data_IF_974311991416
#
_entry.id   IF_974311991416
#
_cell.length_a   1.000
_cell.length_b   1.000
_cell.length_c   1.000
_cell.angle_alpha   90.00
_cell.angle_beta   90.00
_cell.angle_gamma   90.00
#
_symmetry.space_group_name_H-M   'P 1'
#
loop_
_entity.id
_entity.type
_entity.pdbx_description
1 polymer ?
#
# COMPACT_ATOMS: atom_id res chain seq x y z
N UNK A 1 -33.75 -16.03 -11.14
CA UNK A 1 -33.86 -16.03 -9.01
C UNK A 1 -34.70 -17.27 -8.49
N UNK A 2 -35.30 -18.12 -9.25
CA UNK A 2 -36.39 -18.94 -8.80
C UNK A 2 -35.51 -20.74 -8.42
N UNK A 3 -33.78 -20.39 -9.25
CA UNK A 3 -33.01 -21.63 -8.94
C UNK A 3 -32.86 -21.03 -7.59
N UNK A 4 -32.42 -19.58 -6.65
CA UNK A 4 -31.41 -19.72 -5.37
C UNK A 4 -31.62 -20.45 -4.61
N UNK A 5 -33.03 -21.14 -4.34
CA UNK A 5 -33.52 -21.54 -3.32
C UNK A 5 -34.64 -20.66 -2.28
N UNK A 6 -34.22 -19.15 -2.89
CA UNK A 6 -34.51 -17.79 -2.08
C UNK A 6 -34.91 -17.08 -2.84
N UNK A 7 -35.97 -16.16 -1.96
CA UNK A 7 -36.77 -15.20 -3.05
C UNK A 7 -35.85 -13.95 -3.02
N UNK A 8 -36.26 -12.99 -4.09
CA UNK A 8 -35.16 -11.73 -4.44
C UNK A 8 -35.08 -10.95 -3.39
N UNK A 9 -36.27 -11.12 -2.36
CA UNK A 9 -36.49 -10.23 -1.17
C UNK A 9 -35.22 -10.92 -0.31
N UNK A 10 -35.06 -12.54 0.05
CA UNK A 10 -34.53 -12.96 0.72
C UNK A 10 -32.92 -12.67 0.33
N UNK A 11 -33.03 -12.78 -0.85
CA UNK A 11 -31.58 -12.82 -1.43
C UNK A 11 -30.87 -11.29 -0.98
N UNK A 12 -31.61 -10.03 -0.63
CA UNK A 12 -31.45 -8.71 -0.61
C UNK A 12 -31.10 -8.62 0.86
N UNK A 13 -32.06 -9.64 1.69
CA UNK A 13 -31.93 -9.59 3.03
C UNK A 13 -30.37 -10.09 3.62
N UNK A 14 -30.12 -10.68 2.76
CA UNK A 14 -28.56 -11.75 3.32
C UNK A 14 -27.92 -10.79 2.99
N UNK A 15 -28.04 -9.24 2.10
CA UNK A 15 -27.12 -8.18 2.27
C UNK A 15 -26.25 -8.03 1.06
N UNK A 16 -26.92 -9.60 -0.08
CA UNK A 16 -26.23 -9.56 -1.27
C UNK A 16 -27.05 -8.45 -2.58
N UNK A 17 -26.04 -7.49 -3.37
CA UNK A 17 -26.95 -6.77 -4.63
C UNK A 17 -26.58 -7.33 -5.47
N UNK A 18 -27.62 -7.74 -7.05
CA UNK A 18 -27.60 -7.80 -8.00
C UNK A 18 -28.06 -6.68 -8.77
N UNK A 19 -27.29 -6.54 -9.82
CA UNK A 19 -28.01 -5.14 -10.45
C UNK A 19 -26.78 -4.42 -11.48
N UNK A 20 -27.57 -3.98 -12.27
CA UNK A 20 -26.05 -2.98 -13.56
C UNK A 20 -25.99 -1.68 -12.87
N UNK A 21 -24.72 -1.52 -12.19
CA UNK A 21 -24.01 -0.41 -11.76
C UNK A 21 -23.19 0.47 -12.77
N UNK A 22 -23.78 1.93 -12.68
CA UNK A 22 -22.86 2.74 -13.71
C UNK A 22 -21.47 3.36 -12.55
N UNK A 23 -20.50 3.51 -13.15
CA UNK A 23 -19.31 3.46 -12.39
C UNK A 23 -19.30 4.76 -13.81
N UNK A 24 -18.63 5.78 -12.92
CA UNK A 24 -17.88 7.11 -13.53
C UNK A 24 -16.63 6.71 -14.23
N UNK A 25 -16.39 6.92 -16.04
CA UNK A 25 -14.69 7.23 -16.01
C UNK A 25 -13.66 7.24 -15.56
N UNK A 26 -13.41 8.36 -14.88
CA UNK A 26 -12.77 8.64 -13.73
C UNK A 26 -12.28 8.16 -13.01
N UNK A 27 -13.33 7.15 -12.46
CA UNK A 27 -13.02 6.38 -10.97
C UNK A 27 -12.70 4.91 -11.48
N UNK A 28 -12.82 4.61 -12.45
CA UNK A 28 -12.33 3.02 -13.34
C UNK A 28 -10.78 2.85 -12.41
N UNK A 29 -9.87 4.02 -12.26
CA UNK A 29 -8.40 3.56 -12.34
C UNK A 29 -8.17 3.24 -11.01
N UNK A 30 -9.09 4.10 -9.88
CA UNK A 30 -8.90 4.08 -8.39
C UNK A 30 -9.95 3.40 -7.54
N UNK A 31 -11.07 3.10 -8.08
CA UNK A 31 -12.22 2.64 -7.13
C UNK A 31 -12.70 1.33 -7.41
N UNK A 32 -12.43 0.87 -9.43
CA UNK A 32 -12.88 -0.22 -10.01
C UNK A 32 -12.71 -1.71 -9.22
N UNK A 33 -13.71 -2.45 -9.21
CA UNK A 33 -13.75 -3.91 -8.53
C UNK A 33 -13.82 -4.51 -9.57
N UNK A 34 -13.64 -4.20 -11.06
CA UNK A 34 -14.21 -5.27 -12.11
C UNK A 34 -12.96 -5.91 -12.42
N UNK A 35 -13.34 -7.14 -12.89
CA UNK A 35 -12.02 -8.23 -13.61
C UNK A 35 -11.58 -7.78 -14.83
N UNK A 36 -12.58 -6.82 -15.05
CA UNK A 36 -11.96 -6.82 -16.58
C UNK A 36 -12.22 -5.28 -17.32
N UNK A 37 -11.36 -4.50 -16.74
CA UNK A 37 -10.97 -3.38 -16.59
C UNK A 37 -9.96 -3.18 -17.96
N UNK A 38 -9.79 -2.32 -18.97
CA UNK A 38 -8.91 -2.36 -19.32
C UNK A 38 -7.09 -2.20 -19.39
N UNK A 39 -7.18 -1.29 -18.20
CA UNK A 39 -5.96 -1.05 -17.15
C UNK A 39 -5.91 -1.90 -16.16
N UNK A 40 -4.73 -2.18 -15.59
CA UNK A 40 -4.44 -2.64 -13.83
C UNK A 40 -5.05 -1.27 -13.37
N UNK A 41 -6.40 -1.73 -12.27
CA UNK A 41 -7.08 -1.08 -11.94
C UNK A 41 -5.81 -0.86 -10.37
N UNK A 42 -6.11 0.19 -9.85
CA UNK A 42 -5.35 0.96 -9.10
C UNK A 42 -5.99 0.88 -7.69
N UNK A 43 -5.46 1.27 -6.89
CA UNK A 43 -6.05 1.03 -5.49
C UNK A 43 -6.32 2.34 -4.56
N UNK A 44 -6.92 3.01 -3.97
CA UNK A 44 -7.58 4.30 -3.98
C UNK A 44 -6.70 4.17 -2.12
N UNK A 45 -6.57 3.23 -1.65
CA UNK A 45 -6.14 2.45 -0.28
C UNK A 45 -4.73 2.87 -0.53
N UNK A 46 -3.99 2.48 -1.30
CA UNK A 46 -2.42 2.73 -1.41
C UNK A 46 -2.44 4.07 -1.50
N UNK A 47 -3.14 5.32 -2.32
CA UNK A 47 -2.66 6.34 -2.02
C UNK A 47 -3.07 7.01 -0.47
N UNK A 48 -3.97 6.43 0.29
CA UNK A 48 -4.33 7.04 1.36
C UNK A 48 -3.11 6.52 2.30
N UNK A 49 -2.42 5.06 1.97
CA UNK A 49 -1.70 4.59 2.85
C UNK A 49 -0.22 5.65 2.75
N UNK A 50 -0.01 5.93 1.56
CA UNK A 50 1.11 6.66 1.22
C UNK A 50 1.41 8.31 1.16
N UNK A 51 -0.35 9.12 1.55
CA UNK A 51 -0.31 10.16 1.96
C UNK A 51 -0.12 10.38 3.39
N UNK A 52 -0.64 9.19 4.35
CA UNK A 52 -0.98 9.30 5.66
C UNK A 52 0.66 9.29 5.97
N UNK A 53 1.57 8.03 5.65
CA UNK A 53 3.01 8.04 5.44
C UNK A 53 3.96 9.23 5.35
N UNK A 54 3.29 9.75 4.36
CA UNK A 54 3.88 10.80 3.86
C UNK A 54 4.01 12.14 5.10
N UNK A 55 2.84 12.23 5.23
CA UNK A 55 2.09 13.79 6.38
C UNK A 55 3.43 13.05 7.77
N UNK A 56 2.91 12.01 8.56
CA UNK A 56 3.48 11.68 9.59
C UNK A 56 5.00 11.89 9.85
N UNK A 57 6.04 11.48 8.21
CA UNK A 57 7.02 11.49 8.49
C UNK A 57 7.58 13.32 8.45
N UNK A 58 6.62 13.67 7.62
CA UNK A 58 6.93 15.27 8.18
C UNK A 58 6.88 15.99 8.92
N UNK A 59 5.61 15.74 9.59
CA UNK A 59 5.48 15.92 11.48
C UNK A 59 6.48 15.60 12.17
N UNK A 60 6.99 14.11 11.84
CA UNK A 60 8.16 14.15 12.97
C UNK A 60 9.14 14.98 12.12
N UNK A 61 10.09 15.14 11.01
CA UNK A 61 11.13 15.77 10.70
C UNK A 61 10.69 17.41 11.20
N UNK A 62 9.54 17.67 11.20
CA UNK A 62 9.48 19.02 11.64
C UNK A 62 9.10 19.53 13.20
N UNK A 63 9.03 18.53 13.97
CA UNK A 63 8.85 18.54 15.24
C UNK A 63 10.47 18.64 16.06
N UNK A 64 11.16 17.10 15.38
CA UNK A 64 12.67 17.24 15.72
C UNK A 64 13.70 18.59 14.75
N UNK A 65 13.10 18.92 14.06
CA UNK A 65 13.70 20.57 13.71
C UNK A 65 13.28 21.58 14.46
N UNK A 66 12.22 21.79 15.27
CA UNK A 66 11.78 22.67 16.26
C UNK A 66 12.40 22.16 17.76
N UNK A 67 12.73 21.32 17.78
CA UNK A 67 13.59 20.80 18.98
C UNK A 67 14.73 21.01 19.13
N UNK A 68 15.52 20.70 17.95
CA UNK A 68 16.59 20.90 17.73
C UNK A 68 17.02 22.79 17.59
N UNK A 69 16.43 23.43 17.11
CA UNK A 69 16.08 24.91 16.73
C UNK A 69 16.09 25.38 18.39
N UNK A 70 15.29 24.85 19.22
CA UNK A 70 15.06 25.36 20.83
C UNK A 70 16.13 25.00 21.31
N UNK A 71 16.51 23.79 20.99
CA UNK A 71 17.57 22.85 22.22
C UNK A 71 18.64 24.01 22.09
N UNK A 72 19.16 24.41 20.21
CA UNK A 72 20.54 25.18 20.30
C UNK A 72 20.21 26.55 20.57
N UNK A 73 19.08 27.15 21.89
CA UNK A 73 18.92 28.16 22.15
C UNK A 73 19.35 29.11 23.00
N UNK A 74 20.15 28.36 23.68
CA UNK A 74 21.47 29.31 24.56
C UNK A 74 22.56 30.03 23.72
N UNK A 75 22.78 29.58 23.05
CA UNK A 75 23.72 30.88 21.92
C UNK A 75 23.26 31.68 21.33
N UNK A 76 21.71 31.21 20.80
CA UNK A 76 20.53 32.38 20.31
C UNK A 76 19.95 33.32 21.37
N UNK A 77 19.84 32.99 22.55
CA UNK A 77 19.24 33.63 23.42
C UNK A 77 20.06 34.55 24.18
N UNK A 78 21.44 34.43 23.92
CA UNK A 78 22.82 35.75 24.33
C UNK A 78 22.56 36.57 23.32
N UNK A 79 22.53 36.30 22.09
CA UNK A 79 22.45 37.37 20.74
C UNK A 79 21.02 38.05 20.55
N UNK A 80 19.96 37.66 20.76
CA UNK A 80 18.56 38.02 20.87
C UNK A 80 18.46 38.86 22.04
N UNK A 81 19.01 38.46 23.19
CA UNK A 81 19.25 39.07 24.63
C UNK A 81 20.04 40.79 24.40
N UNK A 82 21.28 40.89 23.56
CA UNK A 82 22.14 41.75 22.78
C UNK A 82 21.01 42.45 22.42
N UNK A 83 20.18 42.14 21.18
CA UNK A 83 19.48 42.86 20.20
C UNK A 83 18.70 43.50 20.77
N UNK A 84 18.01 43.06 21.87
CA UNK A 84 16.80 43.48 22.72
C UNK A 84 17.12 45.18 23.36
N UNK A 85 18.32 44.66 24.23
CA UNK A 85 19.45 45.97 24.87
C UNK A 85 19.17 46.49 23.84
N UNK A 86 19.85 46.58 22.61
CA UNK A 86 20.24 47.73 21.29
C UNK A 86 19.06 48.08 20.62
N UNK A 87 17.72 48.16 21.40
CA UNK A 87 16.05 48.44 21.04
C UNK A 87 15.30 47.61 19.77
N UNK A 88 15.99 45.86 19.70
CA UNK A 88 15.05 45.46 18.78
C UNK A 88 13.98 44.72 19.58
N UNK A 89 13.02 45.46 18.84
CA UNK A 89 11.76 44.55 19.32
C UNK A 89 11.04 43.31 18.66
N UNK A 90 10.54 42.52 19.52
CA UNK A 90 9.69 41.21 19.51
C UNK A 90 9.43 40.86 18.16
N UNK A 91 8.60 42.00 17.34
CA UNK A 91 7.86 41.42 15.92
C UNK A 91 9.52 41.28 15.11
N UNK A 92 10.32 42.11 15.47
CA UNK A 92 11.25 42.35 14.55
C UNK A 92 11.94 40.82 14.20
N UNK A 93 12.43 40.78 15.58
CA UNK A 93 12.91 38.73 15.66
C UNK A 93 12.24 38.23 15.35
N UNK A 94 11.05 37.61 15.38
CA UNK A 94 10.31 36.81 15.29
C UNK A 94 10.11 36.87 13.65
N UNK A 95 10.12 37.60 12.70
CA UNK A 95 9.87 37.94 11.58
C UNK A 95 11.57 37.52 10.90
N UNK A 96 12.18 37.98 11.71
CA UNK A 96 13.34 37.79 10.91
C UNK A 96 13.80 35.82 11.54
N UNK A 97 13.73 35.26 12.56
CA UNK A 97 13.46 33.98 12.62
C UNK A 97 12.34 32.86 11.93
N UNK A 98 11.75 33.33 11.30
CA UNK A 98 10.58 32.56 10.96
C UNK A 98 11.00 33.38 8.98
N UNK A 99 11.82 34.22 8.65
CA UNK A 99 12.22 34.28 7.37
C UNK A 99 13.36 33.34 7.31
N UNK A 100 14.68 33.64 8.07
CA UNK A 100 15.58 32.23 8.02
C UNK A 100 14.99 31.18 8.19
N UNK A 101 13.98 30.58 9.05
CA UNK A 101 13.65 28.85 9.12
C UNK A 101 12.96 28.73 7.37
N UNK A 102 12.21 29.45 7.15
CA UNK A 102 11.39 29.68 5.34
C UNK A 102 12.56 29.42 4.35
N UNK A 103 13.42 30.11 4.32
CA UNK A 103 14.60 30.08 3.67
C UNK A 103 15.30 28.70 3.61
N UNK A 104 15.76 28.28 4.63
CA UNK A 104 16.22 26.95 5.11
C UNK A 104 15.56 25.94 4.61
N UNK A 105 14.15 26.27 4.73
CA UNK A 105 12.81 24.79 4.24
C UNK A 105 13.03 24.92 2.47
N UNK A 106 13.04 26.36 1.69
CA UNK A 106 13.93 26.40 0.41
C UNK A 106 14.84 26.04 -0.20
N UNK A 107 15.96 26.04 0.32
CA UNK A 107 17.42 25.44 0.20
C UNK A 107 16.91 23.71 0.52
N UNK A 108 16.38 23.45 1.78
CA UNK A 108 15.94 21.90 1.87
C UNK A 108 15.00 21.20 0.43
N UNK A 109 14.27 22.23 0.19
CA UNK A 109 13.29 21.59 -0.88
C UNK A 109 13.96 21.52 -2.46
N UNK A 110 15.21 22.58 -2.70
CA UNK A 110 16.00 22.37 -3.34
C UNK A 110 16.55 20.93 -3.82
N UNK A 111 17.51 20.64 -2.53
CA UNK A 111 18.19 19.82 -2.30
C UNK A 111 17.15 18.61 -2.67
N UNK A 112 16.22 18.36 -1.81
CA UNK A 112 14.93 17.33 -1.84
C UNK A 112 14.73 17.19 -3.36
N UNK A 113 14.61 18.41 -4.41
CA UNK A 113 14.25 17.79 -5.73
C UNK A 113 15.34 17.09 -6.50
N UNK A 114 16.43 17.58 -6.19
CA UNK A 114 17.73 17.09 -6.98
C UNK A 114 17.61 15.45 -6.53
N UNK A 115 17.68 15.39 -5.10
CA UNK A 115 17.81 13.49 -4.32
C UNK A 115 16.71 12.71 -5.47
N UNK A 116 15.80 13.61 -5.52
CA UNK A 116 13.76 12.75 -6.33
C UNK A 116 14.37 12.56 -7.91
N UNK A 117 15.03 13.28 -8.29
CA UNK A 117 15.49 13.72 -9.46
C UNK A 117 16.30 12.29 -9.92
N UNK A 118 17.46 12.17 -9.26
CA UNK A 118 18.51 11.17 -9.20
C UNK A 118 18.28 10.23 -8.70
N UNK A 119 16.75 9.61 -7.84
CA UNK A 119 16.30 8.32 -7.21
C UNK A 119 15.83 7.90 -8.46
N UNK A 120 14.88 8.67 -9.08
CA UNK A 120 13.33 8.51 -10.06
C UNK A 120 13.84 6.89 -10.96
N UNK A 121 15.09 7.13 -11.79
CA UNK A 121 15.80 5.73 -12.60
C UNK A 121 15.54 4.61 -11.97
N UNK A 122 15.79 4.65 -10.64
CA UNK A 122 16.11 3.25 -9.68
C UNK A 122 14.91 3.19 -8.82
N UNK A 123 14.00 3.88 -8.80
CA UNK A 123 12.31 3.78 -8.34
C UNK A 123 11.90 3.39 -9.24
N UNK A 124 11.96 3.83 -10.82
CA UNK A 124 11.03 3.01 -11.89
C UNK A 124 11.39 1.89 -11.94
N UNK A 125 13.03 1.60 -11.87
CA UNK A 125 12.96 -0.09 -12.33
C UNK A 125 12.62 -0.58 -10.84
N UNK A 126 12.77 -0.71 -9.82
CA UNK A 126 12.27 -1.27 -8.87
C UNK A 126 10.54 -1.07 -8.46
N UNK A 127 9.98 -0.45 -9.19
CA UNK A 127 8.30 -0.45 -9.04
C UNK A 127 8.31 -0.95 -10.33
N UNK A 128 8.40 -0.96 -11.38
CA UNK A 128 8.36 -1.24 -13.07
C UNK A 128 7.34 -0.48 -13.69
N UNK A 129 7.43 0.84 -13.33
CA UNK A 129 6.48 2.44 -13.66
C UNK A 129 7.86 3.27 -14.37
N UNK A 130 7.20 3.84 -14.89
CA UNK A 130 7.48 4.44 -16.19
C UNK A 130 7.33 6.04 -15.86
N UNK A 131 7.53 6.63 -14.79
CA UNK A 131 7.28 8.02 -14.78
C UNK A 131 8.44 8.43 -15.50
N UNK A 132 7.97 9.29 -16.21
CA UNK A 132 8.97 10.37 -16.92
C UNK A 132 8.65 11.88 -16.72
N UNK A 133 9.67 12.71 -16.25
CA UNK A 133 9.43 14.29 -15.74
C UNK A 133 8.81 14.80 -17.13
N UNK A 134 9.24 14.89 -18.33
CA UNK A 134 8.69 14.98 -19.54
C UNK A 134 6.82 15.25 -19.51
N UNK A 135 6.54 14.11 -18.88
CA UNK A 135 4.84 13.81 -19.21
C UNK A 135 4.52 14.63 -17.53
N UNK A 136 5.46 15.01 -16.69
CA UNK A 136 4.59 15.91 -15.61
C UNK A 136 4.48 16.84 -16.06
N UNK A 137 2.93 17.52 -15.59
CA UNK A 137 2.54 18.98 -15.61
C UNK A 137 2.98 19.84 -14.95
N UNK A 138 4.61 19.88 -15.04
CA UNK A 138 5.20 21.21 -14.09
C UNK A 138 5.03 22.31 -14.14
N UNK A 139 4.25 22.96 -15.08
CA UNK A 139 3.31 24.26 -14.63
C UNK A 139 2.43 24.58 -13.42
N UNK A 140 1.87 23.22 -13.13
CA UNK A 140 0.80 22.87 -11.87
C UNK A 140 1.43 22.40 -10.81
N UNK A 141 2.84 22.02 -10.51
CA UNK A 141 3.78 21.04 -9.67
C UNK A 141 4.22 21.80 -8.75
N UNK A 142 4.79 23.25 -9.49
CA UNK A 142 6.05 24.10 -9.25
C UNK A 142 5.11 25.19 -8.02
N UNK A 143 3.73 25.72 -8.46
CA UNK A 143 3.01 26.77 -7.34
C UNK A 143 2.92 25.81 -6.18
N UNK A 144 1.97 24.39 -6.70
CA UNK A 144 1.99 23.63 -5.34
C UNK A 144 2.84 23.84 -4.28
N UNK A 145 4.31 23.49 -4.38
CA UNK A 145 5.39 22.73 -4.54
C UNK A 145 6.13 24.14 -3.49
N UNK A 146 5.86 25.83 -3.93
CA UNK A 146 6.17 26.81 -3.76
C UNK A 146 5.39 27.11 -2.27
N UNK A 147 4.03 26.98 -2.56
CA UNK A 147 3.09 27.19 -1.64
C UNK A 147 3.42 26.23 -0.49
N UNK A 148 3.28 24.62 -0.86
CA UNK A 148 3.40 23.88 0.45
C UNK A 148 4.71 24.44 1.24
N UNK A 149 5.79 24.40 0.61
CA UNK A 149 7.29 24.77 1.06
C UNK A 149 6.93 25.83 2.09
N UNK A 150 6.40 26.98 1.71
CA UNK A 150 5.60 28.18 2.63
C UNK A 150 5.01 27.42 4.15
N UNK A 151 4.48 27.18 3.61
CA UNK A 151 3.26 26.76 4.87
C UNK A 151 4.00 25.52 5.96
N UNK A 152 5.03 24.64 5.28
CA UNK A 152 6.01 23.57 5.82
C UNK A 152 6.87 24.77 6.70
N UNK A 153 7.52 25.76 6.47
CA UNK A 153 8.52 26.58 6.63
C UNK A 153 8.04 27.36 7.79
N UNK A 154 6.96 27.89 7.47
CA UNK A 154 5.88 28.78 9.06
C UNK A 154 5.82 27.77 9.74
N UNK A 155 5.15 26.86 9.52
CA UNK A 155 5.00 25.77 10.82
C UNK A 155 6.43 25.48 11.53
N UNK A 156 7.32 25.11 10.82
CA UNK A 156 8.62 24.58 11.41
C UNK A 156 9.48 25.73 12.21
N UNK A 157 8.70 27.28 11.59
CA UNK A 157 9.71 28.21 12.50
C UNK A 157 8.84 28.47 13.42
N UNK A 158 7.75 28.30 13.57
CA UNK A 158 6.83 29.11 14.52
C UNK A 158 7.01 29.18 15.63
N UNK A 159 7.65 28.03 16.15
CA UNK A 159 7.82 27.54 17.81
C UNK A 159 9.12 28.06 18.11
N UNK A 160 9.80 28.01 17.59
CA UNK A 160 11.44 28.76 17.68
C UNK A 160 11.21 30.03 17.70
N UNK A 161 10.48 30.57 17.03
CA UNK A 161 10.53 32.24 16.38
C UNK A 161 9.76 32.77 17.79
N UNK A 162 8.47 31.82 17.69
CA UNK A 162 7.89 32.23 19.58
C UNK A 162 8.59 32.45 20.84
N UNK A 163 9.65 31.32 21.03
CA UNK A 163 10.29 30.82 21.86
C UNK A 163 11.22 31.66 22.69
N UNK A 164 12.23 31.98 21.08
CA UNK A 164 13.70 32.61 21.24
C UNK A 164 13.20 33.85 21.27
N UNK A 165 12.30 34.72 20.22
CA UNK A 165 11.70 35.97 20.83
C UNK A 165 11.28 36.29 21.73
N UNK A 166 10.58 35.38 22.73
CA UNK A 166 10.25 35.97 24.15
C UNK A 166 11.13 35.89 25.57
N UNK A 167 12.04 35.66 25.33
CA UNK A 167 13.58 35.86 26.41
C UNK A 167 13.30 37.25 26.64
N UNK A 168 13.39 36.91 28.21
CA UNK A 168 13.96 38.77 29.26
C UNK A 168 15.29 38.72 28.74
N UNK A 169 15.64 39.59 28.52
CA UNK A 169 17.06 40.41 28.54
C UNK A 169 18.51 40.23 30.01
N UNK A 170 17.52 40.79 31.06
CA UNK A 170 18.01 40.76 32.38
C UNK A 170 18.04 39.16 32.90
N UNK A 171 17.82 38.44 32.75
CA UNK A 171 17.44 37.06 33.14
C UNK A 171 18.90 36.34 32.11
N UNK A 172 18.88 36.80 31.17
CA UNK A 172 19.50 36.04 30.29
C UNK A 172 20.78 36.09 30.16
N UNK A 173 21.34 37.73 30.93
CA UNK A 173 22.28 38.51 30.77
C UNK A 173 22.98 38.27 32.51
N UNK A 174 22.51 37.85 33.41
CA UNK A 174 22.44 37.45 34.86
C UNK A 174 23.00 36.24 35.07
N UNK A 175 22.93 35.26 34.24
CA UNK A 175 23.23 33.74 34.17
C UNK A 175 22.39 32.54 34.73
N UNK A 176 21.47 33.73 35.95
CA UNK A 176 20.36 33.04 36.09
C UNK A 176 19.19 32.55 35.60
N UNK A 177 19.68 31.67 34.32
CA UNK A 177 18.35 30.90 33.76
C UNK A 177 17.94 30.00 34.83
N UNK A 178 16.93 30.36 35.58
CA UNK A 178 16.46 29.59 36.54
C UNK A 178 15.88 28.59 35.87
N UNK A 179 16.00 27.10 36.03
CA UNK A 179 15.36 26.06 35.12
C UNK A 179 13.99 25.56 36.01
N UNK A 180 13.14 26.31 35.36
CA UNK A 180 11.54 26.51 35.58
C UNK A 180 10.61 25.42 35.55
N UNK A 181 10.85 24.30 36.43
CA UNK A 181 10.60 22.86 36.41
C UNK A 181 9.67 22.52 37.09
N UNK A 182 8.61 23.63 36.98
CA UNK A 182 7.16 23.47 37.84
C UNK A 182 6.07 23.88 36.41
N UNK A 183 6.16 23.06 35.41
CA UNK A 183 4.84 22.84 34.32
C UNK A 183 5.50 22.54 33.12
N UNK A 184 4.51 21.59 32.56
CA UNK A 184 4.40 21.02 31.31
C UNK A 184 5.17 21.75 30.14
N UNK A 185 6.36 21.49 30.00
CA UNK A 185 7.50 21.97 28.99
C UNK A 185 6.47 21.16 27.56
N UNK A 186 6.08 22.38 26.64
CA UNK A 186 5.19 21.92 25.28
C UNK A 186 6.43 21.25 24.82
N UNK A 187 8.25 21.35 24.74
CA UNK A 187 9.12 20.92 23.94
C UNK A 187 8.94 18.99 24.49
N UNK A 188 8.96 18.97 25.63
CA UNK A 188 8.78 17.90 26.47
C UNK A 188 7.80 16.67 25.47
N UNK A 189 6.07 17.56 25.52
CA UNK A 189 4.87 16.83 24.79
C UNK A 189 5.27 16.46 23.43
N UNK A 190 5.70 17.69 22.79
CA UNK A 190 6.36 17.98 21.10
C UNK A 190 7.39 16.52 20.84
N UNK A 191 8.45 15.93 22.10
CA UNK A 191 9.35 15.14 22.01
C UNK A 191 8.39 13.58 22.27
N UNK A 192 7.58 13.29 22.95
CA UNK A 192 6.80 12.06 23.23
C UNK A 192 5.94 12.39 21.75
N UNK A 193 5.16 12.98 21.30
CA UNK A 193 3.88 12.78 20.21
C UNK A 193 4.96 12.14 19.10
N UNK A 194 6.39 13.19 19.15
CA UNK A 194 7.19 12.54 17.96
C UNK A 194 7.01 11.11 18.02
N UNK A 195 7.87 10.26 19.02
CA UNK A 195 7.83 9.31 19.80
C UNK A 195 6.85 7.78 19.26
N UNK A 196 5.34 8.50 19.91
CA UNK A 196 4.48 7.89 19.31
C UNK A 196 4.15 7.54 17.97
N UNK A 197 4.34 8.32 17.32
CA UNK A 197 4.29 8.19 15.22
C UNK A 197 5.48 7.21 15.61
N UNK A 198 6.70 7.37 15.90
CA UNK A 198 7.94 6.57 15.09
C UNK A 198 7.85 5.26 15.41
N UNK A 199 7.14 5.46 17.05
CA UNK A 199 7.03 3.60 17.29
C UNK A 199 6.10 2.93 16.77
N UNK A 200 4.85 3.60 16.22
CA UNK A 200 3.93 3.20 15.70
C UNK A 200 4.34 2.70 13.97
N UNK A 201 4.62 3.82 13.69
CA UNK A 201 5.32 2.98 12.12
C UNK A 201 6.64 2.17 11.88
N UNK A 202 6.95 1.88 13.17
CA UNK A 202 7.95 0.80 12.99
C UNK A 202 7.47 -0.65 13.43
N UNK A 203 6.65 -0.40 14.57
CA UNK A 203 5.87 -1.33 14.87
C UNK A 203 4.85 -1.93 13.74
N UNK A 204 4.20 -1.17 12.86
CA UNK A 204 3.64 -1.22 11.61
C UNK A 204 4.09 -2.21 10.49
N UNK A 205 5.10 -1.36 10.16
CA UNK A 205 6.62 -2.27 9.47
C UNK A 205 6.71 -3.58 9.64
N UNK A 206 7.11 -3.91 11.10
CA UNK A 206 7.60 -4.77 11.69
C UNK A 206 6.05 -5.98 11.49
N UNK A 207 4.88 -5.67 11.88
CA UNK A 207 3.43 -6.33 11.49
C UNK A 207 3.63 -6.69 10.30
N UNK A 208 3.60 -5.82 9.26
CA UNK A 208 3.72 -5.90 7.54
C UNK A 208 4.86 -6.85 7.36
N UNK A 209 6.24 -6.96 7.61
CA UNK A 209 7.15 -7.48 7.10
C UNK A 209 6.67 -9.02 7.82
N UNK A 210 6.35 -9.11 9.15
CA UNK A 210 5.62 -10.60 9.37
C UNK A 210 4.95 -11.27 8.83
N UNK A 211 3.20 -10.32 8.63
CA UNK A 211 2.50 -10.87 7.94
C UNK A 211 3.03 -11.71 6.20
N UNK A 212 3.70 -10.57 5.76
CA UNK A 212 4.63 -11.01 4.40
C UNK A 212 5.20 -12.37 4.73
N UNK A 213 5.83 -12.17 5.47
CA UNK A 213 6.32 -13.37 5.84
C UNK A 213 5.78 -14.84 5.89
N UNK A 214 5.00 -14.61 6.64
CA UNK A 214 3.82 -15.82 7.13
C UNK A 214 2.94 -16.33 6.06
N UNK A 215 2.76 -15.33 5.04
CA UNK A 215 1.74 -15.44 3.67
C UNK A 215 2.86 -16.22 3.06
N UNK A 216 3.94 -16.38 2.61
CA UNK A 216 5.45 -16.61 2.31
C UNK A 216 5.21 -18.05 2.10
N UNK A 217 5.40 -18.36 3.54
CA UNK A 217 5.17 -19.58 4.27
C UNK A 217 4.51 -20.87 4.54
N UNK A 218 3.54 -20.58 4.40
CA UNK A 218 2.16 -20.76 4.61
C UNK A 218 1.44 -22.22 3.58
N UNK A 219 1.56 -23.26 4.26
CA UNK A 219 1.44 -24.34 3.31
C UNK A 219 0.43 -24.42 2.62
N UNK A 220 0.35 -24.45 1.70
CA UNK A 220 -0.84 -24.06 0.70
C UNK A 220 -1.30 -25.52 0.64
N UNK A 221 -0.99 -26.33 0.72
CA UNK A 221 -1.65 -27.53 0.48
C UNK A 221 -1.42 -27.91 -1.19
N UNK A 222 -0.44 -26.96 -1.97
CA UNK A 222 0.06 -27.27 -3.37
C UNK A 222 1.55 -26.63 -3.36
N UNK A 223 2.16 -27.36 -4.30
CA UNK A 223 3.63 -26.64 -4.88
C UNK A 223 3.38 -25.73 -5.77
N UNK A 224 3.71 -24.14 -4.97
CA UNK A 224 3.99 -23.22 -5.96
C UNK A 224 5.39 -22.96 -7.10
N UNK A 225 6.30 -23.79 -6.46
CA UNK A 225 7.55 -23.99 -6.55
C UNK A 225 8.28 -24.58 -7.62
N UNK A 226 8.67 -23.72 -9.37
CA UNK A 226 9.13 -24.77 -10.38
C UNK A 226 8.11 -25.15 -10.95
N UNK A 227 6.65 -24.20 -10.54
CA UNK A 227 6.04 -24.26 -11.71
C UNK A 227 5.59 -23.05 -12.98
N UNK A 228 5.92 -23.34 -13.75
CA UNK A 228 5.47 -22.37 -15.35
C UNK A 228 4.12 -22.55 -15.49
N UNK A 229 3.77 -21.59 -15.83
CA UNK A 229 2.00 -21.38 -16.14
C UNK A 229 2.29 -20.36 -17.35
N UNK A 230 1.79 -21.13 -18.56
CA UNK A 230 1.85 -20.58 -19.86
C UNK A 230 0.21 -20.28 -20.47
N UNK A 231 -0.42 -19.34 -20.75
CA UNK A 231 -1.68 -19.13 -21.23
C UNK A 231 -1.71 -19.94 -22.54
N UNK A 232 -2.66 -20.92 -22.45
CA UNK A 232 -2.84 -21.50 -23.46
C UNK A 232 -3.70 -21.43 -24.79
N UNK A 233 -4.84 -19.94 -23.95
CA UNK A 233 -5.77 -19.39 -25.23
C UNK A 233 -5.42 -18.92 -26.23
N UNK A 234 -3.85 -18.52 -26.62
CA UNK A 234 -4.11 -18.06 -27.35
C UNK A 234 -3.61 -18.92 -28.73
N UNK A 235 -3.28 -20.31 -28.24
CA UNK A 235 -2.82 -21.71 -29.24
C UNK A 235 -3.43 -22.14 -29.86
N UNK A 236 -5.29 -22.05 -29.50
CA UNK A 236 -5.45 -22.19 -30.06
C UNK A 236 -6.10 -23.75 -30.23
N UNK A 237 -6.23 -24.37 -31.94
CA UNK A 237 -5.75 -25.67 -32.28
C UNK A 237 -4.43 -26.19 -32.23
N UNK A 238 -3.50 -25.63 -32.37
CA UNK A 238 -2.21 -26.08 -31.64
C UNK A 238 -1.93 -26.51 -30.39
N UNK A 239 -2.95 -26.16 -29.41
CA UNK A 239 -2.64 -26.60 -28.23
C UNK A 239 -1.83 -28.08 -27.92
N UNK A 240 -2.16 -28.73 -28.52
CA UNK A 240 -2.47 -30.43 -28.61
C UNK A 240 -1.27 -30.95 -29.35
N UNK A 241 -0.50 -30.23 -29.79
CA UNK A 241 1.02 -30.62 -30.76
C UNK A 241 1.79 -29.60 -29.68
N UNK A 242 1.72 -28.30 -29.45
CA UNK A 242 2.67 -27.92 -28.29
C UNK A 242 2.86 -28.90 -26.81
N UNK A 243 1.80 -28.89 -26.74
CA UNK A 243 1.78 -29.79 -25.25
C UNK A 243 2.33 -31.08 -25.46
N UNK A 244 2.79 -32.06 -26.76
CA UNK A 244 3.37 -32.68 -27.31
C UNK A 244 4.89 -32.89 -27.47
N UNK A 245 5.03 -31.33 -27.90
CA UNK A 245 6.44 -30.82 -27.65
C UNK A 245 6.95 -30.44 -26.29
N UNK A 246 6.73 -30.02 -25.51
CA UNK A 246 6.78 -29.69 -24.29
C UNK A 246 6.87 -31.24 -23.52
N UNK A 247 6.09 -32.22 -23.71
CA UNK A 247 6.42 -33.77 -22.91
C UNK A 247 7.10 -34.54 -24.19
N UNK A 248 8.56 -34.24 -25.25
CA UNK A 248 9.43 -34.30 -25.21
C UNK A 248 10.63 -33.98 -25.02
N UNK A 249 10.58 -32.88 -23.73
CA UNK A 249 12.06 -32.22 -23.17
C UNK A 249 12.04 -32.89 -21.96
N UNK A 250 13.10 -33.28 -22.10
CA UNK A 250 13.36 -34.29 -20.99
C UNK A 250 14.07 -33.46 -19.47
N UNK A 251 13.90 -31.90 -19.56
CA UNK A 251 13.91 -31.19 -18.71
C UNK A 251 12.91 -30.90 -17.97
N UNK A 252 11.21 -31.31 -18.12
CA UNK A 252 9.94 -30.75 -17.41
C UNK A 252 10.09 -32.23 -17.54
N UNK A 253 9.29 -32.04 -16.40
CA UNK A 253 9.12 -33.71 -15.57
C UNK A 253 7.54 -33.98 -15.64
N UNK A 254 6.97 -32.74 -15.69
CA UNK A 254 5.33 -32.90 -15.82
C UNK A 254 4.55 -31.74 -16.58
N UNK A 255 3.81 -31.90 -17.42
CA UNK A 255 2.96 -31.62 -18.37
C UNK A 255 1.25 -31.09 -17.70
N UNK A 256 0.46 -30.35 -17.41
CA UNK A 256 -0.54 -30.58 -17.33
C UNK A 256 -2.07 -29.25 -17.76
N UNK A 257 -2.96 -29.22 -18.18
CA UNK A 257 -3.86 -28.44 -18.68
C UNK A 257 -4.61 -28.68 -17.68
N UNK A 258 -5.32 -27.05 -17.44
CA UNK A 258 -6.14 -26.73 -16.72
C UNK A 258 -6.38 -25.22 -16.52
N UNK A 259 -8.07 -25.44 -16.25
CA UNK A 259 -8.21 -24.09 -16.85
C UNK A 259 -8.15 -22.77 -15.68
N UNK A 260 -7.77 -23.65 -14.36
CA UNK A 260 -7.65 -22.65 -13.00
C UNK A 260 -6.39 -23.05 -12.43
N UNK A 261 -5.65 -21.74 -11.62
CA UNK A 261 -4.87 -22.41 -10.50
C UNK A 261 -5.49 -22.36 -9.22
N UNK A 262 -4.84 -23.51 -8.37
CA UNK A 262 -5.59 -23.54 -7.17
C UNK A 262 -5.39 -21.92 -6.50
N UNK A 263 -6.49 -21.14 -5.99
CA UNK A 263 -6.59 -20.22 -5.38
C UNK A 263 -5.93 -18.93 -5.82
N UNK A 264 -6.11 -19.05 -7.46
CA UNK A 264 -6.03 -18.01 -8.53
C UNK A 264 -7.31 -17.24 -9.01
N UNK A 265 -6.68 -16.19 -10.01
CA UNK A 265 -8.13 -15.36 -10.58
C UNK A 265 -9.03 -16.65 -10.82
N UNK A 266 -10.08 -17.21 -10.76
CA UNK A 266 -10.99 -17.57 -10.88
C UNK A 266 -12.21 -16.34 -11.94
N UNK A 267 -11.69 -16.51 -12.98
CA UNK A 267 -13.17 -15.80 -13.91
C UNK A 267 -13.87 -15.88 -14.23
N UNK A 268 -14.96 -15.84 -13.56
CA UNK A 268 -16.75 -16.18 -13.88
C UNK A 268 -16.74 -17.53 -14.02
N UNK A 269 -16.19 -18.40 -13.53
CA UNK A 269 -16.31 -20.08 -13.64
C UNK A 269 -17.44 -20.32 -12.54
N UNK A 270 -18.59 -20.03 -11.98
CA UNK A 270 -19.48 -20.41 -11.06
C UNK A 270 -20.34 -21.23 -11.93
N UNK A 271 -20.02 -21.89 -11.35
CA UNK A 271 -21.36 -23.56 -11.20
C UNK A 271 -22.55 -23.55 -10.37
N UNK A 272 -23.52 -24.12 -10.96
CA UNK A 272 -24.66 -24.70 -10.26
C UNK A 272 -24.81 -25.82 -9.43
N UNK A 273 -24.63 -26.67 -8.43
CA UNK A 273 -24.95 -28.25 -8.27
C UNK A 273 -25.96 -27.76 -7.68
N UNK A 274 -26.84 -28.88 -8.13
CA UNK A 274 -28.19 -28.98 -7.78
C UNK A 274 -28.52 -30.58 -6.65
N UNK A 275 -29.14 -30.72 -5.71
CA UNK A 275 -29.01 -31.81 -4.89
C UNK A 275 -29.82 -32.69 -5.51
N UNK A 276 -29.78 -34.21 -5.60
CA UNK A 276 -30.64 -34.89 -6.37
C UNK A 276 -32.13 -35.17 -6.44
N UNK A 277 -33.12 -34.92 -7.42
CA UNK A 277 -34.65 -34.92 -6.82
C UNK A 277 -35.00 -33.48 -6.59
N UNK A 278 -34.38 -32.03 -6.10
CA UNK A 278 -34.54 -31.20 -5.79
C UNK A 278 -33.78 -29.76 -6.65
N UNK A 279 -34.64 -29.45 -7.89
CA UNK A 279 -34.16 -28.05 -8.51
C UNK A 279 -34.37 -26.76 -8.41
N UNK A 280 -35.50 -26.29 -7.27
CA UNK A 280 -35.43 -25.15 -6.72
C UNK A 280 -34.50 -25.22 -5.70
N UNK A 281 -33.20 -26.05 -5.33
CA UNK A 281 -32.13 -25.83 -4.18
C UNK A 281 -30.71 -26.38 -4.99
N UNK A 282 -30.37 -24.55 -5.11
CA UNK A 282 -28.64 -25.04 -5.57
C UNK A 282 -28.04 -24.50 -4.78
N UNK A 283 -26.29 -25.05 -5.22
CA UNK A 283 -25.55 -24.01 -4.29
C UNK A 283 -24.65 -23.93 -5.15
N UNK A 284 -24.13 -22.53 -5.42
CA UNK A 284 -22.67 -21.85 -6.11
C UNK A 284 -21.80 -22.45 -5.84
N UNK A 285 -21.58 -22.96 -6.49
CA UNK A 285 -19.59 -23.27 -6.30
C UNK A 285 -18.66 -23.21 -7.47
N UNK A 286 -17.36 -23.29 -7.37
CA UNK A 286 -16.96 -22.95 -8.34
C UNK A 286 -16.17 -24.30 -9.50
N UNK A 287 -16.39 -24.16 -10.15
CA UNK A 287 -15.81 -25.85 -11.06
C UNK A 287 -14.71 -25.48 -11.86
N UNK A 288 -13.14 -26.19 -11.80
CA UNK A 288 -11.93 -26.03 -12.09
C UNK A 288 -12.43 -27.53 -13.20
N UNK A 289 -12.07 -27.15 -14.56
CA UNK A 289 -11.68 -27.93 -15.43
C UNK A 289 -10.30 -28.61 -15.71
N UNK A 290 -10.21 -29.70 -14.72
CA UNK A 290 -8.68 -29.90 -14.86
C UNK A 290 -7.91 -31.37 -15.11
N UNK A 291 -7.08 -32.06 -15.84
CA UNK A 291 -6.81 -33.08 -16.04
C UNK A 291 -5.99 -33.98 -15.86
N UNK A 292 -5.99 -35.00 -15.72
CA UNK A 292 -4.84 -36.20 -14.57
C UNK A 292 -3.94 -35.70 -13.78
N UNK A 293 -3.06 -35.30 -14.94
CA UNK A 293 -1.66 -34.93 -14.56
C UNK A 293 -1.64 -33.41 -13.31
N UNK A 294 -2.49 -32.55 -13.22
CA UNK A 294 -2.76 -31.55 -12.48
C UNK A 294 -2.35 -31.70 -11.01
N UNK A 295 -3.15 -32.90 -10.46
CA UNK A 295 -2.99 -33.02 -9.06
C UNK A 295 -1.40 -33.60 -8.55
N UNK A 296 -0.73 -33.92 -9.22
CA UNK A 296 0.64 -34.40 -9.36
C UNK A 296 1.25 -33.67 -9.50
N UNK A 297 1.33 -32.66 -10.65
CA UNK A 297 2.07 -31.18 -11.49
C UNK A 297 1.82 -30.89 -10.06
N UNK A 298 1.06 -30.07 -9.07
CA UNK A 298 0.66 -29.11 -8.46
C UNK A 298 0.92 -29.85 -6.89
N UNK A 299 1.26 -31.10 -7.04
CA UNK A 299 1.96 -31.91 -5.56
C UNK A 299 0.94 -31.92 -4.34
N UNK A 300 -0.81 -31.90 -5.39
CA UNK A 300 -1.78 -31.92 -3.72
C UNK A 300 -1.97 -33.53 -4.02
N UNK A 301 -2.21 -33.11 -2.25
CA UNK A 301 -2.37 -35.08 -1.57
C UNK A 301 -4.14 -35.00 -1.62
N UNK A 302 -4.96 -36.48 -2.01
CA UNK A 302 -6.47 -36.38 -1.79
C UNK A 302 -6.27 -37.53 -0.77
N UNK A 303 -7.18 -36.40 0.09
CA UNK A 303 -7.62 -37.03 1.73
C UNK A 303 -8.08 -38.91 1.64
N UNK A 304 -9.14 -38.79 0.10
CA UNK A 304 -9.70 -39.92 0.00
C UNK A 304 -10.10 -40.05 -1.59
N UNK A 305 -10.47 -41.01 -2.13
CA UNK A 305 -10.80 -41.73 -3.35
C UNK A 305 -9.40 -41.21 -4.21
N UNK A 306 -10.04 -41.09 -5.70
CA UNK A 306 -8.83 -41.04 -6.56
C UNK A 306 -8.96 -40.25 -7.68
N UNK A 307 -7.54 -40.25 -8.39
CA UNK A 307 -7.29 -39.02 -8.77
C UNK A 307 -7.92 -39.41 -10.54
N UNK A 308 -8.39 -38.88 -11.24
CA UNK A 308 -8.62 -39.03 -12.71
C UNK A 308 -7.80 -39.70 -13.57
N UNK A 309 -8.65 -40.85 -14.24
CA UNK A 309 -7.76 -41.83 -15.52
C UNK A 309 -7.46 -41.43 -16.28
N UNK A 310 -6.18 -41.92 -16.82
CA UNK A 310 -5.67 -41.14 -18.10
C UNK A 310 -6.04 -41.90 -19.26
N UNK A 311 -7.39 -43.01 -19.40
CA UNK A 311 -8.25 -43.48 -20.10
C UNK A 311 -9.84 -43.32 -19.75
N UNK A 312 -10.61 -42.48 -20.21
CA UNK A 312 -11.87 -42.39 -20.17
C UNK A 312 -12.74 -43.69 -20.22
N UNK A 313 -12.72 -44.56 -19.22
CA UNK A 313 -13.64 -45.74 -19.46
C UNK A 313 -15.10 -45.49 -19.56
N UNK A 314 -15.62 -46.22 -19.13
CA UNK A 314 -17.52 -46.13 -19.18
C UNK A 314 -18.02 -45.51 -17.71
N UNK A 315 -17.16 -44.53 -17.02
CA UNK A 315 -17.14 -43.78 -16.16
C UNK A 315 -18.36 -42.89 -16.38
N UNK A 316 -19.27 -42.69 -15.95
CA UNK A 316 -20.04 -41.04 -15.44
C UNK A 316 -18.56 -40.24 -15.51
N UNK A 317 -19.46 -39.11 -15.43
CA UNK A 317 -18.90 -37.94 -15.00
C UNK A 317 -17.85 -37.78 -13.53
N UNK A 318 -16.99 -37.86 -13.64
CA UNK A 318 -16.36 -38.24 -12.42
C UNK A 318 -16.10 -36.62 -11.40
N UNK A 319 -16.20 -36.50 -9.92
CA UNK A 319 -15.81 -34.86 -10.07
C UNK A 319 -15.07 -35.05 -8.43
N UNK A 320 -13.93 -33.97 -8.31
CA UNK A 320 -13.00 -34.27 -7.11
C UNK A 320 -13.86 -33.07 -6.05
N UNK A 321 -14.26 -32.98 -5.12
CA UNK A 321 -14.72 -31.84 -4.47
C UNK A 321 -13.45 -32.16 -3.35
N UNK A 322 -13.62 -30.42 -2.88
CA UNK A 322 -12.74 -29.95 -1.61
C UNK A 322 -13.18 -30.31 -0.78
N UNK A 323 -12.91 -30.37 1.09
CA UNK A 323 -12.91 -30.63 2.22
C UNK A 323 -14.48 -29.44 2.58
N UNK A 324 -14.73 -28.42 2.07
CA UNK A 324 -15.07 -27.34 2.25
C UNK A 324 -16.74 -27.65 2.03
N UNK A 325 -16.76 -28.59 0.49
CA UNK A 325 -17.55 -28.48 -0.44
C UNK A 325 -18.40 -30.02 -0.50
N UNK A 326 -17.68 -30.72 0.29
CA UNK A 326 -18.13 -32.25 0.58
C UNK A 326 -19.05 -32.11 2.05
#
# INVERSE_FOLDING_TARGET
MAGFGMSYQEYKKTGNKIGLYLQPLTDIHLYSNFNYDLSASGDIRYAYIFSAIALFMLLIAKINFMNLSTASGFRRCKEVGVRKVLGADKQNLMRQFMLEGVLLTYISLGIALGIVLLALPLFNQISGKEIDIQKLEISKIIPILLGFGLIVGLFSSSYPALYLSSFNPLRVLKGKISRSTKGFNLRSGLVVFQFIISVGLIFGTVVVVQQLDYMRHIKLGYNKDNVLIIPSWPLGKNEKTYYNLLMQDSRIKHVSHSSYLPAGESNNNNFFIYPDGNTDQWVKTIRYDIDEEYIPVMGMQLKEGRNFPKTFGNDSPSVIINETAA
#
